data_IF_412096372495
#
_entry.id   IF_412096372495
#
_cell.length_a   1.000
_cell.length_b   1.000
_cell.length_c   1.000
_cell.angle_alpha   90.00
_cell.angle_beta   90.00
_cell.angle_gamma   90.00
#
_symmetry.space_group_name_H-M   'P 1'
#
loop_
_entity.id
_entity.type
_entity.pdbx_description
1 polymer ?
#
# COMPACT_ATOMS: atom_id res chain seq x y z
N UNK A 1 3.41 0.70 -14.06
CA UNK A 1 2.53 1.22 -12.99
C UNK A 1 3.03 2.48 -12.10
N UNK A 2 2.82 3.47 -11.10
CA UNK A 2 3.22 3.21 -10.46
C UNK A 2 3.18 3.24 -9.02
N UNK A 3 3.35 3.18 -8.08
CA UNK A 3 3.17 2.72 -6.81
C UNK A 3 1.79 3.02 -6.00
N UNK A 4 1.53 3.64 -6.24
CA UNK A 4 -0.11 4.00 -5.82
C UNK A 4 -0.96 3.00 -6.64
N UNK A 5 -0.66 3.09 -8.25
CA UNK A 5 -1.54 2.33 -8.81
C UNK A 5 -2.06 0.86 -8.79
N UNK A 6 -0.59 0.52 -8.11
CA UNK A 6 0.03 -1.24 -8.21
C UNK A 6 -0.37 -1.47 -6.71
N UNK A 7 -0.81 -0.71 -5.77
CA UNK A 7 -1.32 -1.02 -4.62
C UNK A 7 -2.39 -1.21 -4.67
N UNK A 8 -2.92 -0.16 -5.52
CA UNK A 8 -4.95 -0.07 -5.44
C UNK A 8 -5.14 -1.57 -6.27
N UNK A 9 -4.16 -2.01 -7.80
CA UNK A 9 -4.54 -3.43 -7.77
C UNK A 9 -4.44 -4.40 -7.12
N UNK A 10 -3.31 -4.30 -6.51
CA UNK A 10 -3.11 -5.82 -5.55
C UNK A 10 -4.32 -5.60 -4.45
N UNK A 11 -4.59 -4.52 -3.99
CA UNK A 11 -5.62 -4.78 -2.76
C UNK A 11 -7.06 -4.85 -3.47
N UNK A 12 -7.89 -3.96 -4.32
CA UNK A 12 -8.84 -4.78 -4.80
C UNK A 12 -9.28 -4.88 -5.95
N UNK A 13 -8.13 -4.42 -7.07
CA UNK A 13 -8.48 -4.47 -8.48
C UNK A 13 -9.18 -3.28 -9.13
N UNK A 14 -8.45 -1.84 -8.08
CA UNK A 14 -8.94 -0.59 -8.64
C UNK A 14 -10.27 -0.36 -8.53
N UNK A 15 -11.14 -0.76 -7.44
CA UNK A 15 -12.63 -1.11 -7.09
C UNK A 15 -12.72 0.32 -5.53
N UNK A 16 -13.02 1.22 -6.32
CA UNK A 16 -13.51 2.34 -5.12
C UNK A 16 -14.61 1.81 -4.22
N UNK A 17 -15.37 0.97 -4.47
CA UNK A 17 -16.45 0.31 -3.65
C UNK A 17 -16.06 -0.63 -2.86
N UNK A 18 -14.46 -1.21 -2.82
CA UNK A 18 -14.50 -2.11 -2.29
C UNK A 18 -14.66 -2.35 -0.63
N UNK A 19 -15.15 -3.28 -0.42
CA UNK A 19 -15.13 -3.29 1.55
C UNK A 19 -14.92 -4.79 1.40
N UNK A 20 -13.56 -4.57 2.63
CA UNK A 20 -12.80 -5.67 3.09
C UNK A 20 -13.43 -6.50 4.23
N UNK A 21 -13.04 -8.11 4.62
CA UNK A 21 -13.92 -8.72 5.52
C UNK A 21 -13.44 -8.54 6.93
N UNK A 22 -12.65 -7.31 7.06
CA UNK A 22 -13.05 -6.69 8.73
C UNK A 22 -13.13 -5.37 8.38
N UNK A 23 -13.76 -5.04 7.67
CA UNK A 23 -14.35 -3.67 7.06
C UNK A 23 -13.64 -2.52 6.32
N UNK A 24 -12.26 -2.84 5.74
CA UNK A 24 -11.36 -2.19 5.11
C UNK A 24 -12.17 -1.50 3.87
N UNK A 25 -11.75 -0.30 3.65
CA UNK A 25 -12.52 0.59 2.42
C UNK A 25 -11.12 1.05 1.33
N UNK A 26 -12.04 1.55 0.72
CA UNK A 26 -11.34 2.28 -0.76
C UNK A 26 -10.69 0.79 -1.45
N UNK A 27 -9.96 1.71 -2.83
CA UNK A 27 -9.45 0.95 -3.30
C UNK A 27 -8.33 0.58 -2.60
N UNK A 28 -7.78 1.45 -1.76
CA UNK A 28 -6.20 0.77 -1.16
C UNK A 28 -6.63 -0.32 0.20
N UNK A 29 -7.88 -0.54 0.26
CA UNK A 29 -7.95 -1.31 1.47
C UNK A 29 -7.57 -0.81 3.03
N UNK A 30 -8.18 0.38 3.40
CA UNK A 30 -7.49 1.00 4.34
C UNK A 30 -8.25 0.39 5.38
N UNK A 31 -7.61 -0.18 6.61
CA UNK A 31 -8.94 -0.19 8.06
C UNK A 31 -9.41 0.96 8.49
N UNK A 32 -10.48 1.01 8.96
CA UNK A 32 -11.40 1.83 9.42
C UNK A 32 -10.39 2.80 10.72
N UNK A 33 -9.42 1.75 11.37
CA UNK A 33 -9.28 2.94 12.23
C UNK A 33 -7.77 3.80 11.93
N UNK A 34 -7.57 3.10 10.77
CA UNK A 34 -6.83 4.36 10.10
C UNK A 34 -7.12 5.63 9.07
N UNK A 35 -8.47 5.36 8.45
CA UNK A 35 -9.36 6.02 8.06
C UNK A 35 -9.14 7.36 8.72
N UNK A 36 -8.49 8.82 7.76
CA UNK A 36 -8.53 9.96 8.72
C UNK A 36 -9.43 11.15 8.79
N UNK A 37 -10.91 10.31 7.79
CA UNK A 37 -12.01 10.95 7.01
C UNK A 37 -11.94 11.14 5.70
N UNK A 38 -13.22 11.72 4.69
CA UNK A 38 -12.98 11.95 3.80
C UNK A 38 -14.24 10.83 3.39
N UNK A 39 -14.34 10.74 1.47
CA UNK A 39 -14.72 9.75 1.39
C UNK A 39 -14.16 8.76 0.75
N UNK A 40 -14.68 7.38 1.51
CA UNK A 40 -13.35 6.19 0.99
C UNK A 40 -13.68 5.91 -0.58
N UNK A 41 -15.07 6.22 -1.06
CA UNK A 41 -14.95 6.03 -2.70
C UNK A 41 -14.76 6.72 -3.70
N UNK A 42 -14.15 8.16 -3.31
CA UNK A 42 -13.18 9.14 -4.03
C UNK A 42 -12.20 8.45 -4.23
N UNK A 43 -11.76 8.44 -5.03
CA UNK A 43 -10.20 7.73 -5.91
C UNK A 43 -8.82 8.78 -5.34
N UNK A 44 -9.62 10.27 -5.36
CA UNK A 44 -8.45 11.47 -5.00
C UNK A 44 -8.33 11.30 -3.12
N UNK A 45 -9.40 11.00 -2.57
CA UNK A 45 -9.81 11.23 -1.29
C UNK A 45 -8.98 9.90 -0.95
N UNK A 46 -9.28 9.09 -1.56
CA UNK A 46 -8.66 7.66 -0.97
C UNK A 46 -7.21 7.42 -1.07
N UNK A 47 -6.57 7.95 -1.97
CA UNK A 47 -5.08 8.86 -2.28
C UNK A 47 -4.42 9.35 -1.62
N UNK A 48 -5.21 10.45 -1.14
CA UNK A 48 -4.19 11.35 -0.19
C UNK A 48 -4.61 10.10 1.65
N UNK A 49 -5.69 9.44 2.08
CA UNK A 49 -5.65 8.49 3.25
C UNK A 49 -4.15 7.51 2.75
N UNK A 50 -4.03 6.83 1.77
CA UNK A 50 -2.96 6.15 1.65
C UNK A 50 -1.55 6.84 1.82
N UNK A 51 -1.19 8.03 1.54
CA UNK A 51 -0.13 8.57 1.49
C UNK A 51 -0.29 8.58 3.02
N UNK A 52 -0.83 9.74 3.38
CA UNK A 52 -1.04 9.64 5.01
C UNK A 52 -0.34 8.70 5.75
N UNK A 53 -1.00 7.07 5.45
CA UNK A 53 -0.83 6.04 6.01
C UNK A 53 0.38 6.20 5.89
N UNK A 54 1.19 5.87 4.76
CA UNK A 54 2.44 5.47 4.57
C UNK A 54 3.46 6.76 5.16
N UNK A 55 3.37 7.71 5.08
CA UNK A 55 4.28 8.45 5.43
C UNK A 55 4.89 8.68 6.46
N UNK A 56 4.55 8.19 7.57
CA UNK A 56 5.17 7.90 8.89
C UNK A 56 5.94 6.93 8.61
N UNK A 57 5.80 5.87 7.87
CA UNK A 57 6.27 4.56 8.13
C UNK A 57 7.72 4.40 6.87
N UNK A 58 7.58 5.67 6.02
CA UNK A 58 8.37 6.31 4.91
C UNK A 58 9.67 6.97 5.60
N UNK A 59 9.06 7.72 6.17
CA UNK A 59 9.83 8.47 7.51
C UNK A 59 11.06 7.78 8.25
N UNK A 60 10.52 6.98 8.98
CA UNK A 60 10.82 5.83 9.60
C UNK A 60 11.82 5.05 9.20
N UNK A 61 11.58 4.51 8.04
CA UNK A 61 12.53 3.72 7.05
C UNK A 61 13.45 4.57 6.52
N UNK A 62 13.56 5.73 6.15
CA UNK A 62 14.37 6.29 5.74
C UNK A 62 15.62 6.85 6.91
N UNK A 63 15.10 7.25 8.21
CA UNK A 63 15.73 7.41 9.42
C UNK A 63 16.27 5.82 9.99
N UNK A 64 16.48 5.00 9.67
CA UNK A 64 16.66 3.64 9.94
C UNK A 64 17.67 3.17 8.96
N UNK A 65 17.94 3.57 7.44
CA UNK A 65 18.22 2.87 6.52
C UNK A 65 19.42 4.21 5.80
N UNK A 66 19.14 5.37 5.89
CA UNK A 66 19.36 6.29 5.35
C UNK A 66 19.62 6.39 3.47
N UNK A 67 18.33 5.60 3.50
CA UNK A 67 17.86 5.66 2.11
C UNK A 67 15.85 5.41 1.75
N UNK A 68 15.80 5.64 0.83
CA UNK A 68 14.29 5.35 0.76
C UNK A 68 14.19 3.71 0.63
N UNK A 69 13.03 3.60 0.72
CA UNK A 69 12.63 1.79 0.42
C UNK A 69 12.23 1.94 -1.25
N UNK A 70 12.60 0.14 -1.12
CA UNK A 70 12.77 0.27 -3.30
C UNK A 70 11.30 -0.33 -3.14
N UNK A 71 10.93 -0.74 -4.38
CA UNK A 71 9.52 -1.47 -4.26
C UNK A 71 8.97 -2.53 -3.65
N UNK A 72 9.80 -3.25 -2.94
CA UNK A 72 9.82 -4.40 -2.55
C UNK A 72 9.19 -4.07 -1.07
N UNK A 73 10.29 -3.27 -0.29
CA UNK A 73 10.03 -2.95 0.35
C UNK A 73 8.97 -1.98 1.00
N UNK A 74 8.71 -0.99 0.07
CA UNK A 74 7.71 0.11 0.10
C UNK A 74 5.88 -1.12 0.20
N UNK A 75 6.33 -2.23 -0.32
CA UNK A 75 5.04 -2.76 -0.29
C UNK A 75 4.40 -3.49 1.15
N UNK A 76 6.11 -4.08 1.92
CA UNK A 76 6.45 -4.55 2.83
C UNK A 76 5.40 -3.69 3.98
N UNK A 77 6.02 -2.37 3.60
CA UNK A 77 5.85 -1.24 4.76
C UNK A 77 4.38 -1.13 5.10
N UNK A 78 3.86 -1.02 3.61
CA UNK A 78 2.28 -1.38 3.66
C UNK A 78 1.49 -2.46 4.15
N UNK A 79 1.72 -3.51 3.83
CA UNK A 79 0.72 -4.39 4.49
C UNK A 79 1.04 -5.24 5.80
N UNK A 80 2.61 -5.37 6.21
CA UNK A 80 3.00 -5.29 7.13
C UNK A 80 3.69 -4.61 7.97
N UNK A 81 4.27 -3.44 8.47
CA UNK A 81 5.03 -2.95 8.94
C UNK A 81 5.90 -3.06 10.14
N UNK A 82 5.39 -3.88 10.53
CA UNK A 82 6.41 -4.77 11.60
C UNK A 82 7.05 -6.05 10.94
N UNK A 83 7.13 -5.93 9.77
CA UNK A 83 7.81 -7.15 9.28
C UNK A 83 8.92 -6.63 8.75
N UNK A 84 9.17 -5.32 8.18
CA UNK A 84 9.90 -4.71 8.00
C UNK A 84 11.29 -5.29 7.81
N UNK A 85 11.94 -5.59 8.52
CA UNK A 85 13.18 -6.16 8.30
C UNK A 85 13.16 -8.00 8.11
N UNK A 86 12.03 -8.59 8.48
CA UNK A 86 11.60 -10.08 8.10
C UNK A 86 10.86 -10.77 8.20
N UNK A 87 9.97 -10.13 6.43
CA UNK A 87 8.86 -10.47 5.95
C UNK A 87 8.48 -11.72 6.17
N UNK A 88 7.47 -12.46 6.21
CA UNK A 88 7.37 -13.59 6.29
C UNK A 88 6.56 -14.09 4.52
N UNK A 89 6.78 -15.55 4.49
CA UNK A 89 6.99 -15.85 2.81
C UNK A 89 5.49 -15.51 2.50
N UNK A 90 4.51 -15.23 2.75
CA UNK A 90 3.14 -14.79 2.21
C UNK A 90 3.26 -13.20 2.00
N UNK A 91 4.48 -12.48 3.44
CA UNK A 91 4.21 -11.46 2.40
C UNK A 91 4.98 -10.63 1.73
N UNK A 92 6.32 -11.62 1.36
CA UNK A 92 7.04 -11.52 0.25
C UNK A 92 6.46 -11.89 -1.16
N UNK A 93 5.85 -13.15 -1.42
CA UNK A 93 4.98 -13.26 -2.29
C UNK A 93 4.09 -11.77 -2.93
N UNK A 94 3.33 -11.35 -1.88
CA UNK A 94 2.61 -10.41 -2.28
C UNK A 94 3.66 -9.01 -2.59
N UNK A 95 4.77 -9.00 -1.48
CA UNK A 95 5.94 -8.07 -2.27
C UNK A 95 5.90 -7.99 -3.65
N UNK A 96 6.54 -9.14 -3.93
CA UNK A 96 7.22 -9.60 -5.06
C UNK A 96 6.06 -9.55 -6.38
N UNK A 97 4.84 -9.74 -6.22
CA UNK A 97 3.62 -9.37 -7.22
C UNK A 97 3.50 -7.89 -7.40
N UNK A 98 3.86 -7.08 -6.44
CA UNK A 98 3.34 -5.48 -6.38
C UNK A 98 4.77 -4.87 -6.95
N UNK A 99 6.19 -5.89 -7.08
CA UNK A 99 7.24 -5.54 -7.98
C UNK A 99 6.95 -5.67 -9.51
N UNK A 100 6.48 -6.94 -9.72
CA UNK A 100 5.74 -7.00 -10.69
C UNK A 100 4.86 -5.99 -11.82
N UNK A 101 3.98 -5.52 -10.91
CA UNK A 101 2.93 -4.74 -11.03
C UNK A 101 3.75 -3.24 -11.76
N UNK A 102 4.50 -3.02 -10.78
CA UNK A 102 5.12 -1.35 -10.72
C UNK A 102 6.33 -1.56 -12.05
N UNK A 103 6.57 -2.87 -12.34
CA UNK A 103 7.48 -3.12 -13.94
C UNK A 103 6.37 -3.15 -15.01
N UNK A 104 5.39 -3.41 -14.88
CA UNK A 104 4.25 -3.80 -16.04
C UNK A 104 4.68 -2.58 -17.13
N UNK A 105 4.87 -2.56 -18.27
CA UNK A 105 4.86 -2.04 -19.33
C UNK A 105 3.67 -2.41 -20.04
N UNK A 106 3.11 -0.98 -20.24
CA UNK A 106 2.14 -1.01 -20.72
C UNK A 106 2.28 -0.11 -22.44
N UNK A 107 1.70 -1.55 -23.56
CA UNK A 107 1.92 -1.95 -24.70
C UNK A 107 0.77 -0.72 -25.34
#
# INVERSE_FOLDING_TARGET
MNRWEALSMIESGNNDHAIGAVGEVSRYQIRPELWPGGNPENPREALTAAQMTMNPRLNRFQRNHKRQPNDFEFYVLWNAPWQADHPSATVKERAQRFVNLVHLVQS
#
